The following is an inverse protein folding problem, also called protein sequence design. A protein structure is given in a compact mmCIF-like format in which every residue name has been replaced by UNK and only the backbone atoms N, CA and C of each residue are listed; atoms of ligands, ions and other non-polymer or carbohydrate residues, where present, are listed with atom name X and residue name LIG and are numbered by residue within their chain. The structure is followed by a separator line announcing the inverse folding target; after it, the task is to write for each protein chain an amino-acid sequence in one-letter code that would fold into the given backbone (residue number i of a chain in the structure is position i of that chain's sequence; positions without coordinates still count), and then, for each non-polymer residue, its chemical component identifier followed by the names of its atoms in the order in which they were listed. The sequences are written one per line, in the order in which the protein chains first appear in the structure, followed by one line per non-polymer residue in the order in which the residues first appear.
data_IF_801797234870
#
_entry.id   IF_801797234870
#
_cell.length_a   1.000
_cell.length_b   1.000
_cell.length_c   1.000
_cell.angle_alpha   90.00
_cell.angle_beta   90.00
_cell.angle_gamma   90.00
#
_symmetry.space_group_name_H-M   'P 1'
#
loop_
_entity.id
_entity.type
_entity.pdbx_description
1 polymer ?
#
# COMPACT_ATOMS: atom_id res chain seq x y z
N UNK A 1 5.51 12.94 -17.63
CA UNK A 1 4.83 13.65 -16.94
C UNK A 1 4.08 13.36 -16.19
N UNK A 2 4.09 13.93 -14.44
CA UNK A 2 3.48 13.29 -13.48
C UNK A 2 3.91 12.61 -12.41
N UNK A 3 5.23 13.02 -11.43
CA UNK A 3 5.92 12.82 -10.47
C UNK A 3 5.83 13.94 -9.87
N UNK A 4 4.95 14.94 -9.59
CA UNK A 4 4.35 15.80 -8.34
C UNK A 4 4.00 15.01 -7.62
N UNK A 5 3.98 15.58 -6.22
CA UNK A 5 3.46 14.56 -5.00
C UNK A 5 2.10 15.63 -4.92
N UNK A 6 0.83 15.73 -4.21
CA UNK A 6 -0.29 16.68 -4.14
C UNK A 6 -1.10 15.65 -2.80
N UNK A 7 -1.31 16.60 -2.51
CA UNK A 7 -2.61 16.13 -1.06
C UNK A 7 -3.63 15.90 -1.74
N UNK A 8 -4.48 14.31 -1.35
CA UNK A 8 -5.64 14.15 -1.59
C UNK A 8 -6.21 13.49 -0.48
N UNK A 9 -7.79 14.07 -0.28
CA UNK A 9 -8.31 13.96 0.75
C UNK A 9 -9.11 12.34 -0.02
N UNK A 10 -9.04 11.21 0.92
CA UNK A 10 -9.62 10.13 0.53
C UNK A 10 -10.80 10.02 1.81
N UNK A 11 -11.55 8.97 1.00
CA UNK A 11 -12.81 8.63 1.82
C UNK A 11 -12.35 6.66 2.24
N UNK A 12 -13.15 6.52 3.73
CA UNK A 12 -12.93 5.02 4.02
C UNK A 12 -13.07 4.24 2.81
N UNK A 13 -11.86 3.59 2.42
CA UNK A 13 -12.15 2.55 1.18
C UNK A 13 -12.44 0.77 2.13
N UNK A 14 -13.57 0.40 1.68
CA UNK A 14 -13.37 -0.79 2.13
C UNK A 14 -12.79 -2.14 1.70
N UNK A 15 -11.57 -3.11 1.79
CA UNK A 15 -10.28 -3.59 1.30
C UNK A 15 -10.90 -4.96 2.00
N UNK A 16 -10.41 -6.03 1.24
CA UNK A 16 -10.08 -7.58 1.61
C UNK A 16 -8.93 -7.44 1.59
N UNK A 17 -7.71 -8.44 2.74
CA UNK A 17 -6.35 -8.33 2.51
C UNK A 17 -5.89 -9.71 3.69
N UNK A 18 -4.62 -10.25 3.45
CA UNK A 18 -3.97 -11.01 4.37
C UNK A 18 -2.91 -9.85 5.10
N UNK A 19 -2.79 -10.29 6.50
CA UNK A 19 -1.20 -9.44 7.01
C UNK A 19 -0.56 -10.19 7.22
N UNK A 20 0.35 -10.06 6.92
CA UNK A 20 2.02 -10.73 7.43
C UNK A 20 3.26 -10.38 7.82
N UNK A 21 3.71 -10.99 8.25
CA UNK A 21 5.21 -10.29 8.79
C UNK A 21 6.02 -10.66 7.69
N UNK A 22 6.63 -10.07 6.83
CA UNK A 22 8.31 -10.39 6.05
C UNK A 22 8.88 -9.49 6.46
N UNK A 23 10.36 -10.02 5.83
CA UNK A 23 11.22 -9.17 5.37
C UNK A 23 11.58 -8.76 3.85
N UNK A 24 12.39 -7.81 3.66
CA UNK A 24 12.17 -7.24 2.11
C UNK A 24 12.99 -8.66 1.48
N UNK A 25 13.28 -9.39 2.01
CA UNK A 25 13.97 -11.02 0.99
C UNK A 25 12.74 -11.66 1.36
N UNK A 26 11.87 -11.87 2.00
CA UNK A 26 10.17 -12.57 2.23
C UNK A 26 9.20 -11.85 1.18
N UNK A 27 9.45 -10.87 0.96
CA UNK A 27 8.04 -9.96 0.54
C UNK A 27 7.27 -10.59 -0.72
N UNK A 28 7.85 -11.60 -1.68
CA UNK A 28 7.63 -12.36 -2.20
C UNK A 28 6.54 -13.08 -1.98
N UNK A 29 6.50 -13.69 -0.64
CA UNK A 29 5.68 -14.39 0.29
C UNK A 29 3.88 -13.57 -0.23
N UNK A 30 4.20 -12.14 0.47
CA UNK A 30 2.63 -11.55 0.83
C UNK A 30 2.42 -11.21 -0.26
N UNK A 31 3.37 -11.01 -1.42
CA UNK A 31 2.90 -10.60 -3.10
C UNK A 31 2.01 -11.69 -3.80
N UNK A 32 2.45 -13.03 -3.68
CA UNK A 32 1.67 -13.91 -4.19
C UNK A 32 0.56 -14.24 -3.28
N UNK A 33 0.47 -13.69 -2.22
CA UNK A 33 -1.51 -14.19 -1.29
C UNK A 33 -2.09 -13.23 -2.30
N UNK A 34 -1.55 -12.10 -3.06
CA UNK A 34 -2.62 -11.06 -3.76
C UNK A 34 -3.52 -12.17 -5.01
N UNK A 35 -3.02 -12.77 -5.95
CA UNK A 35 -3.59 -13.48 -6.56
C UNK A 35 -5.08 -14.08 -6.18
N UNK A 36 -4.41 -15.16 -5.24
CA UNK A 36 -5.47 -16.03 -4.36
C UNK A 36 -6.48 -14.99 -3.59
N UNK A 37 -6.32 -13.69 -3.08
CA UNK A 37 -7.60 -12.64 -2.73
C UNK A 37 -8.19 -12.33 -4.14
N UNK A 38 -7.61 -12.33 -5.23
CA UNK A 38 -8.54 -11.12 -5.92
C UNK A 38 -9.18 -12.75 -6.56
N UNK A 39 -8.87 -13.78 -6.67
CA UNK A 39 -9.81 -15.02 -6.95
C UNK A 39 -10.66 -15.25 -6.42
N UNK A 40 -10.55 -15.52 -4.58
CA UNK A 40 -11.82 -15.48 -4.07
C UNK A 40 -12.67 -14.25 -3.79
N UNK A 41 -12.35 -12.99 -4.35
CA UNK A 41 -13.48 -12.50 -4.58
C UNK A 41 -13.91 -12.15 -6.23
N UNK A 42 -13.44 -12.93 -7.17
CA UNK A 42 -14.13 -13.47 -8.10
C UNK A 42 -15.00 -14.54 -8.14
N UNK A 43 -14.84 -15.83 -7.29
CA UNK A 43 -15.56 -16.85 -7.13
C UNK A 43 -17.08 -15.87 -6.40
N UNK A 44 -17.16 -15.05 -5.81
CA UNK A 44 -17.85 -14.46 -5.22
C UNK A 44 -18.58 -13.18 -6.20
N UNK A 45 -18.61 -13.24 -7.12
CA UNK A 45 -18.59 -11.97 -7.91
C UNK A 45 -18.51 -10.59 -7.77
N UNK A 46 -17.66 -10.61 -6.71
CA UNK A 46 -16.83 -9.44 -6.19
C UNK A 46 -16.10 -8.34 -6.72
N UNK A 47 -16.17 -7.63 -7.97
CA UNK A 47 -15.34 -6.83 -8.79
C UNK A 47 -14.31 -5.81 -7.70
N UNK A 48 -13.42 -5.67 -7.86
CA UNK A 48 -12.41 -5.15 -6.85
C UNK A 48 -12.41 -3.27 -7.90
N UNK A 49 -12.56 -2.61 -6.79
CA UNK A 49 -12.68 -1.32 -7.08
C UNK A 49 -11.43 -0.70 -8.37
N UNK A 50 -10.40 -0.99 -7.28
CA UNK A 50 -8.83 -0.79 -7.90
C UNK A 50 -8.00 -1.87 -8.28
N UNK A 51 -7.06 -1.56 -8.88
CA UNK A 51 -5.59 -2.60 -8.52
C UNK A 51 -5.06 -2.92 -6.98
N UNK A 52 -4.60 -4.06 -7.06
CA UNK A 52 -4.15 -4.69 -5.68
C UNK A 52 -3.30 -3.34 -5.03
N UNK A 53 -2.88 -3.14 -3.61
CA UNK A 53 -2.18 -2.58 -2.31
C UNK A 53 -1.42 -3.45 -1.51
N UNK A 54 -0.29 -2.65 -1.51
CA UNK A 54 0.29 -3.09 -0.26
C UNK A 54 0.09 -1.82 0.80
N UNK A 55 -0.14 -2.22 1.79
CA UNK A 55 -0.28 -1.68 3.35
C UNK A 55 0.78 -1.86 4.49
N UNK A 56 1.95 -0.88 4.92
CA UNK A 56 2.78 -1.02 5.30
C UNK A 56 2.53 -0.39 7.05
N UNK A 57 2.20 -1.12 7.67
CA UNK A 57 1.84 -1.03 9.22
C UNK A 57 2.87 -0.58 10.35
N UNK A 58 4.30 -1.59 9.96
CA UNK A 58 5.74 -1.86 10.19
C UNK A 58 6.75 -2.04 9.41
N UNK A 59 7.57 -0.83 9.48
CA UNK A 59 8.13 -0.43 8.17
C UNK A 59 10.09 -0.09 9.13
N UNK A 60 10.81 -0.71 8.95
CA UNK A 60 12.00 0.07 8.80
C UNK A 60 12.37 -0.50 7.62
N UNK A 61 13.40 1.36 7.08
CA UNK A 61 14.07 1.61 5.93
C UNK A 61 15.61 1.71 6.13
N UNK A 62 16.22 1.60 7.23
CA UNK A 62 17.14 1.30 7.94
C UNK A 62 18.11 0.13 8.02
N UNK A 63 17.45 -0.91 8.55
CA UNK A 63 17.40 -2.11 8.49
C UNK A 63 16.87 -3.06 7.62
N UNK A 64 17.30 -3.64 6.40
CA UNK A 64 16.79 -4.35 5.90
C UNK A 64 16.06 -5.89 6.06
N UNK A 65 17.03 -6.26 7.29
CA UNK A 65 17.00 -7.69 8.03
C UNK A 65 15.87 -7.69 8.62
N UNK A 66 15.11 -6.56 8.64
CA UNK A 66 13.93 -6.89 10.06
C UNK A 66 12.79 -6.86 9.29
N UNK A 67 11.82 -7.39 10.17
CA UNK A 67 10.33 -7.47 9.78
C UNK A 67 9.78 -6.63 9.38
N UNK A 68 8.65 -6.38 8.55
CA UNK A 68 8.07 -5.30 8.47
C UNK A 68 6.61 -6.73 8.25
N UNK A 69 5.78 -5.31 8.63
CA UNK A 69 4.34 -5.41 9.11
C UNK A 69 3.38 -5.19 7.60
N UNK A 70 3.00 -5.98 6.72
CA UNK A 70 2.64 -5.40 5.18
C UNK A 70 1.34 -6.50 5.13
N UNK A 71 0.41 -5.25 4.87
CA UNK A 71 -0.93 -5.92 4.41
C UNK A 71 -1.06 -6.00 3.25
N UNK A 72 -0.81 -7.32 2.35
CA UNK A 72 -1.53 -7.15 1.12
C UNK A 72 -3.22 -7.17 0.89
N UNK A 73 -3.53 -6.13 0.22
CA UNK A 73 -5.03 -6.21 -0.04
C UNK A 73 -5.49 -5.73 -1.05
N UNK A 74 -6.96 -5.85 -1.63
CA UNK A 74 -7.66 -5.52 -3.11
C UNK A 74 -8.89 -4.74 -2.13
N UNK A 75 -8.91 -3.44 -2.90
CA UNK A 75 -9.64 -2.67 -2.61
C UNK A 75 -11.00 -2.79 -3.09
N UNK A 76 -12.35 -2.90 -2.53
CA UNK A 76 -13.83 -3.35 -2.75
C UNK A 76 -14.56 -2.36 -2.25
N UNK A 77 -15.81 -2.38 -3.30
CA UNK A 77 -16.80 -1.25 -3.25
C UNK A 77 -17.75 -1.36 -1.39
N UNK A 78 -17.82 -2.42 -0.97
CA UNK A 78 -18.15 -2.60 0.67
C UNK A 78 -17.91 -3.43 1.15
N UNK A 79 -18.51 -3.57 2.58
CA UNK A 79 -17.25 -4.38 3.19
C UNK A 79 -18.33 -5.91 3.02
N UNK A 80 -17.19 -6.61 2.73
CA UNK A 80 -17.44 -8.33 2.43
C UNK A 80 -17.09 -8.90 3.65
N UNK A 81 -17.90 -9.61 4.10
CA UNK A 81 -17.30 -10.53 5.00
C UNK A 81 -16.93 -11.98 3.91
N UNK A 82 -15.61 -12.54 4.64
CA UNK A 82 -14.68 -13.36 3.90
C UNK A 82 -14.61 -14.58 5.33
N UNK A 83 -14.93 -15.67 5.02
CA UNK A 83 -15.00 -16.93 5.94
C UNK A 83 -13.55 -17.50 5.45
N UNK A 84 -12.77 -17.10 6.25
CA UNK A 84 -11.45 -17.43 5.75
C UNK A 84 -10.44 -17.18 6.92
N UNK A 85 -9.92 -17.86 7.20
CA UNK A 85 -9.29 -17.96 8.44
C UNK A 85 -8.06 -16.77 8.36
N UNK A 86 -7.23 -16.85 7.29
CA UNK A 86 -6.12 -15.57 6.81
C UNK A 86 -6.54 -14.46 6.21
N UNK A 87 -7.28 -14.74 5.63
CA UNK A 87 -8.02 -13.45 4.98
C UNK A 87 -9.14 -12.59 5.79
N UNK A 88 -8.95 -11.04 6.16
CA UNK A 88 -9.57 -10.40 6.45
C UNK A 88 -10.42 -9.54 5.96
N UNK A 89 -11.50 -8.86 5.89
CA UNK A 89 -11.75 -7.27 5.52
C UNK A 89 -11.29 -6.16 6.62
N UNK A 90 -11.19 -5.04 5.83
CA UNK A 90 -10.72 -3.89 6.20
C UNK A 90 -11.41 -2.40 6.00
N UNK A 91 -10.27 -1.71 6.54
CA UNK A 91 -11.22 -0.46 5.53
C UNK A 91 -9.82 0.47 5.87
N UNK A 92 -9.77 0.97 5.04
CA UNK A 92 -8.39 2.33 4.53
C UNK A 92 -9.46 3.34 5.73
N UNK A 93 -8.33 4.04 6.46
CA UNK A 93 -9.06 5.25 7.35
C UNK A 93 -9.36 6.34 6.19
N UNK A 94 -10.28 7.03 6.49
CA UNK A 94 -10.45 8.35 5.73
C UNK A 94 -9.62 9.09 6.05
N UNK A 95 -9.51 10.14 5.46
CA UNK A 95 -8.68 11.44 5.94
C UNK A 95 -7.83 11.63 4.67
N UNK A 96 -6.68 12.89 5.35
CA UNK A 96 -5.48 13.12 3.94
C UNK A 96 -4.46 12.62 3.93
N UNK A 97 -3.94 12.49 2.46
CA UNK A 97 -3.09 11.08 2.27
C UNK A 97 -2.33 12.15 0.80
N UNK A 98 -0.80 12.45 1.44
CA UNK A 98 -0.02 12.53 0.26
C UNK A 98 -0.17 11.56 -0.84
N UNK A 99 -0.24 11.59 -1.59
CA UNK A 99 0.51 10.93 -2.93
C UNK A 99 1.15 11.16 -4.14
N UNK A 100 1.70 10.33 -4.60
CA UNK A 100 2.46 10.61 -5.60
C UNK A 100 2.65 8.89 -6.48
N UNK A 101 2.63 9.56 -7.64
CA UNK A 101 2.45 8.40 -8.65
C UNK A 101 3.57 8.49 -9.40
N UNK A 102 4.41 7.23 -9.53
CA UNK A 102 5.30 6.93 -10.14
C UNK A 102 4.87 5.58 -11.49
N UNK A 103 5.83 6.23 -12.38
CA UNK A 103 5.92 5.02 -13.54
C UNK A 103 6.96 4.97 -13.86
N UNK A 104 7.43 3.17 -13.67
CA UNK A 104 8.76 2.30 -13.98
C UNK A 104 8.69 1.48 -12.60
N UNK A 105 10.04 1.00 -13.01
CA UNK A 105 10.50 -0.41 -12.25
C UNK A 105 10.34 0.45 -10.43
N UNK A 106 9.78 -1.01 -10.15
CA UNK A 106 9.35 -1.00 -8.52
C UNK A 106 10.96 -0.83 -7.86
N UNK A 107 11.75 -0.86 -8.00
CA UNK A 107 13.23 -0.87 -7.46
C UNK A 107 13.16 0.90 -6.96
N UNK A 108 12.13 1.98 -8.05
CA UNK A 108 12.84 3.32 -8.06
C UNK A 108 11.70 3.85 -6.30
N UNK A 109 10.85 2.95 -6.22
CA UNK A 109 9.89 3.23 -5.19
C UNK A 109 10.54 3.71 -4.07
N UNK A 110 11.38 3.16 -3.83
CA UNK A 110 12.20 3.37 -2.15
C UNK A 110 12.24 5.08 -2.53
N UNK A 111 13.20 5.03 -3.51
CA UNK A 111 13.90 6.80 -3.63
C UNK A 111 12.51 7.46 -3.61
N UNK A 112 11.24 7.30 -4.65
CA UNK A 112 10.18 8.16 -4.54
C UNK A 112 9.83 8.27 -3.11
N UNK A 113 9.66 7.15 -2.65
CA UNK A 113 9.18 7.19 -0.98
C UNK A 113 9.76 8.24 -0.26
N UNK A 114 11.05 8.52 -0.47
CA UNK A 114 11.65 8.87 0.54
C UNK A 114 11.76 10.54 -0.12
N UNK A 115 11.69 10.94 -1.71
CA UNK A 115 11.38 12.25 -1.71
C UNK A 115 9.74 12.75 -1.45
N UNK A 116 8.62 11.99 -1.17
CA UNK A 116 7.23 11.98 -0.70
C UNK A 116 8.09 12.01 0.69
N UNK A 117 8.49 11.91 1.49
CA UNK A 117 8.90 12.36 3.04
C UNK A 117 9.17 13.73 3.06
N UNK A 118 10.54 13.95 2.41
CA UNK A 118 11.43 15.10 2.63
C UNK A 118 9.85 16.09 1.45
N UNK A 119 9.10 15.72 0.43
CA UNK A 119 8.47 16.95 0.18
C UNK A 119 7.58 17.11 1.00
N UNK A 120 6.47 16.42 1.95
CA UNK A 120 5.71 16.63 2.95
C UNK A 120 6.59 17.37 4.25
N UNK A 121 7.23 16.85 4.17
CA UNK A 121 8.47 17.69 5.17
C UNK A 121 8.62 18.90 5.06
N UNK A 122 9.34 19.26 4.21
CA UNK A 122 9.19 20.79 3.52
C UNK A 122 7.83 21.24 3.82
N UNK A 123 7.01 20.93 3.18
CA UNK A 123 5.91 21.78 3.66
C UNK A 123 5.52 21.75 4.94
N UNK A 124 5.76 21.22 5.98
CA UNK A 124 5.42 21.36 7.35
C UNK A 124 4.75 20.21 7.93
N UNK A 125 4.10 19.42 6.49
CA UNK A 125 2.90 18.31 6.76
C UNK A 125 3.45 17.67 7.91
N UNK A 126 2.89 16.98 8.55
CA UNK A 126 2.78 15.82 9.92
C UNK A 126 2.38 14.44 9.43
N UNK A 127 3.18 13.75 8.93
CA UNK A 127 3.22 12.03 8.83
C UNK A 127 2.08 11.50 9.74
N UNK A 128 1.07 10.54 9.71
CA UNK A 128 0.02 9.76 10.71
C UNK A 128 1.32 8.43 10.66
N UNK A 129 2.65 8.61 11.45
CA UNK A 129 3.98 7.72 11.52
C UNK A 129 4.45 8.21 12.86
N UNK A 130 4.96 6.98 13.59
CA UNK A 130 5.04 7.18 15.33
C UNK A 130 6.71 5.81 14.64
N UNK A 131 7.83 6.85 15.21
CA UNK A 131 8.77 6.24 15.20
C UNK A 131 9.06 5.20 16.39
N UNK A 132 9.25 3.92 16.95
CA UNK A 132 9.71 2.99 17.84
C UNK A 132 10.94 2.09 17.64
N UNK A 133 10.94 1.29 18.86
CA UNK A 133 11.91 0.87 18.75
C UNK A 133 12.50 -0.20 17.51
N UNK A 134 11.31 -1.10 17.17
CA UNK A 134 10.67 -1.62 16.14
C UNK A 134 10.73 -1.11 14.73
N UNK A 135 10.38 0.10 14.87
CA UNK A 135 10.30 0.16 13.26
C UNK A 135 9.37 2.23 13.19
N UNK A 136 9.23 2.47 12.55
CA UNK A 136 8.52 3.13 12.04
C UNK A 136 6.93 2.31 11.30
N UNK A 137 5.92 3.09 12.46
CA UNK A 137 4.40 2.28 12.24
C UNK A 137 3.60 3.66 12.23
N UNK A 138 3.00 3.08 10.77
CA UNK A 138 2.04 4.30 9.72
C UNK A 138 0.91 3.96 10.44
N UNK A 139 0.14 4.72 10.31
CA UNK A 139 -1.41 4.74 10.39
C UNK A 139 -1.94 3.69 9.25
N UNK A 140 -1.43 4.84 8.44
CA UNK A 140 -1.58 4.25 6.56
C UNK A 140 -0.31 4.54 5.84
N UNK A 141 0.13 3.75 5.20
CA UNK A 141 0.79 3.90 3.94
C UNK A 141 0.97 2.62 3.02
N UNK A 142 0.72 3.32 1.95
CA UNK A 142 0.22 1.93 0.89
C UNK A 142 0.75 2.41 -0.46
N UNK A 143 1.00 1.43 -1.25
CA UNK A 143 1.50 1.29 -2.60
C UNK A 143 0.76 0.62 -2.73
N UNK A 144 -0.02 1.33 -4.15
CA UNK A 144 -1.07 0.79 -5.24
C UNK A 144 -0.45 0.53 -6.40
N UNK A 145 -0.97 -0.64 -6.78
CA UNK A 145 -0.42 -1.49 -8.10
C UNK A 145 -1.24 -0.91 -9.15
N UNK A 146 -1.56 0.01 -10.14
CA UNK A 146 -2.77 0.10 -11.05
C UNK A 146 -2.84 -0.72 -12.42
N UNK A 147 -1.15 -1.14 -12.71
CA UNK A 147 -1.24 -2.16 -13.80
C UNK A 147 -1.19 -3.38 -13.46
N UNK A 148 -1.98 -4.27 -14.12
CA UNK A 148 -1.84 -5.57 -14.33
C UNK A 148 -0.38 -6.25 -14.37
N UNK A 149 0.00 -7.34 -13.96
CA UNK A 149 1.34 -7.87 -13.97
C UNK A 149 1.21 -8.45 -15.24
N UNK A 150 0.19 -9.20 -15.49
CA UNK A 150 0.01 -10.31 -16.36
C UNK A 150 -0.20 -9.43 -17.69
N UNK A 151 -1.04 -8.55 -17.88
CA UNK A 151 -1.38 -7.72 -18.78
C UNK A 151 0.07 -6.98 -19.41
N UNK A 152 0.74 -6.17 -18.71
CA UNK A 152 2.03 -5.44 -18.91
C UNK A 152 3.47 -6.48 -18.02
N UNK A 153 4.11 -7.04 -18.43
CA UNK A 153 4.87 -7.68 -17.85
C UNK A 153 6.14 -6.74 -17.57
N UNK A 154 6.35 -5.55 -18.50
CA UNK A 154 7.38 -4.59 -18.70
C UNK A 154 7.03 -3.52 -17.34
N UNK A 155 7.96 -4.03 -16.36
CA UNK A 155 8.16 -3.37 -14.73
C UNK A 155 8.30 -1.46 -15.35
N UNK A 156 8.76 -1.77 -16.18
CA UNK A 156 9.16 0.23 -16.82
C UNK A 156 7.95 0.64 -17.13
N UNK A 157 6.73 0.19 -17.28
CA UNK A 157 5.75 0.68 -17.59
C UNK A 157 4.47 0.67 -16.66
N UNK A 158 4.87 -0.16 -15.18
CA UNK A 158 4.23 0.31 -13.71
C UNK A 158 3.43 1.38 -13.41
N UNK A 159 2.17 1.88 -13.64
CA UNK A 159 1.57 2.82 -12.73
C UNK A 159 1.54 2.19 -11.41
N UNK A 160 2.07 3.04 -10.21
CA UNK A 160 2.34 2.74 -8.74
C UNK A 160 1.80 4.11 -8.13
N UNK A 161 0.88 3.69 -7.30
CA UNK A 161 0.75 4.88 -6.54
C UNK A 161 1.16 4.86 -5.32
N UNK A 162 2.26 5.58 -4.44
CA UNK A 162 2.32 5.88 -3.21
C UNK A 162 1.37 6.62 -2.11
N UNK A 163 0.96 6.29 -1.58
CA UNK A 163 0.03 7.43 -0.73
C UNK A 163 0.10 7.25 1.02
N UNK A 164 0.29 8.26 1.49
CA UNK A 164 1.10 7.98 2.95
C UNK A 164 -0.24 8.83 3.66
N UNK A 165 -0.73 8.60 4.57
CA UNK A 165 -1.79 9.06 5.47
C UNK A 165 -1.14 10.67 6.32
N UNK A 166 -1.12 11.54 6.44
CA UNK A 166 -1.35 12.77 7.19
C UNK A 166 -1.90 13.15 8.53
N UNK A 167 -1.13 13.27 9.33
CA UNK A 167 -1.66 13.21 11.03
C UNK A 167 -2.90 14.02 10.89
N UNK A 168 -3.81 13.70 11.36
CA UNK A 168 -5.36 14.68 11.60
C UNK A 168 -5.24 15.46 12.72
N UNK A 169 -4.98 16.83 12.33
CA UNK A 169 -4.92 18.12 12.99
C UNK A 169 -5.72 18.07 14.26
#
# INVERSE_FOLDING_TARGET
MGTQPRIVERTAQPFVGVRGRVTWSTFGLIADRLPEIVGLLAERGIAPVDGPFFKYELIDPSDMERELEVVAGVPVHERVRIPSADVFAGILPAGQYATVHHIGHPDKLLGVADSLLKWGHAKGLKWDMARTDEGEVWGCRLESYHTDPRLEPDLEKWEIELSFRLADY
#
